data_IF_084253920680
#
_entry.id   IF_084253920680
#
_cell.length_a   1.000
_cell.length_b   1.000
_cell.length_c   1.000
_cell.angle_alpha   90.00
_cell.angle_beta   90.00
_cell.angle_gamma   90.00
#
_symmetry.space_group_name_H-M   'P 1'
#
loop_
_entity.id
_entity.type
_entity.pdbx_description
1 polymer ?
#
# COMPACT_ATOMS: atom_id res chain seq x y z
N UNK A 1 23.66 -36.37 -19.68
CA UNK A 1 22.88 -35.26 -19.08
C UNK A 1 23.08 -34.32 -18.66
N UNK A 2 23.21 -33.20 -19.46
CA UNK A 2 24.09 -31.78 -19.04
C UNK A 2 23.59 -30.69 -19.54
N UNK A 3 22.46 -30.90 -20.62
CA UNK A 3 22.47 -29.51 -21.76
C UNK A 3 21.02 -28.83 -21.48
N UNK A 4 20.16 -29.35 -20.69
CA UNK A 4 18.39 -29.24 -20.30
C UNK A 4 18.56 -27.56 -19.77
N UNK A 5 19.38 -27.77 -18.81
CA UNK A 5 19.43 -26.45 -17.45
C UNK A 5 20.01 -25.05 -18.47
N UNK A 6 20.67 -25.14 -19.47
CA UNK A 6 21.41 -23.70 -20.09
C UNK A 6 20.41 -23.10 -20.73
N UNK A 7 19.44 -23.98 -21.46
CA UNK A 7 18.05 -23.60 -22.29
C UNK A 7 16.79 -22.67 -21.29
N UNK A 8 16.73 -23.71 -20.59
CA UNK A 8 15.68 -22.91 -19.66
C UNK A 8 16.01 -21.52 -19.20
N UNK A 9 17.42 -21.54 -18.84
CA UNK A 9 17.85 -20.30 -18.05
C UNK A 9 17.77 -18.68 -19.08
N UNK A 10 18.18 -19.62 -20.17
CA UNK A 10 18.66 -18.49 -21.38
C UNK A 10 17.13 -18.03 -22.04
N UNK A 11 16.36 -18.79 -22.21
CA UNK A 11 14.53 -18.75 -22.58
C UNK A 11 13.94 -17.44 -21.44
N UNK A 12 14.28 -18.18 -20.32
CA UNK A 12 13.75 -17.14 -19.06
C UNK A 12 14.22 -15.79 -18.45
N UNK A 13 15.46 -15.90 -19.15
CA UNK A 13 16.23 -14.36 -19.32
C UNK A 13 15.86 -13.15 -20.59
N UNK A 14 15.71 -14.04 -21.85
CA UNK A 14 14.71 -13.36 -22.68
C UNK A 14 13.42 -12.75 -22.80
N UNK A 15 13.12 -13.90 -22.17
CA UNK A 15 11.30 -13.45 -21.43
C UNK A 15 11.34 -12.27 -20.48
N UNK A 16 12.05 -12.16 -19.82
CA UNK A 16 12.32 -10.95 -19.05
C UNK A 16 12.86 -9.57 -19.86
N UNK A 17 13.42 -9.72 -20.65
CA UNK A 17 13.93 -8.69 -21.41
C UNK A 17 12.69 -8.05 -22.11
N UNK A 18 12.50 -9.07 -23.21
CA UNK A 18 11.04 -8.79 -24.14
C UNK A 18 9.82 -8.28 -23.34
N UNK A 19 9.42 -8.63 -22.15
CA UNK A 19 8.58 -7.93 -21.01
C UNK A 19 9.05 -6.56 -20.73
N UNK A 20 10.26 -6.71 -20.74
CA UNK A 20 10.55 -5.26 -19.64
C UNK A 20 11.11 -4.11 -21.14
N UNK A 21 11.17 -4.85 -22.49
CA UNK A 21 11.22 -3.72 -23.43
C UNK A 21 9.81 -3.45 -24.29
N UNK A 22 8.87 -4.13 -23.87
CA UNK A 22 7.69 -4.00 -24.44
C UNK A 22 6.60 -2.64 -23.26
N UNK A 23 7.29 -2.62 -22.04
CA UNK A 23 6.65 -1.75 -20.95
C UNK A 23 7.50 -0.73 -21.25
N UNK A 24 8.93 -0.95 -21.52
CA UNK A 24 9.56 0.32 -21.71
C UNK A 24 9.20 1.72 -23.11
N UNK A 25 8.55 0.52 -24.05
CA UNK A 25 7.70 0.78 -25.14
C UNK A 25 6.47 1.63 -24.82
N UNK A 26 5.72 1.26 -24.09
CA UNK A 26 4.25 1.43 -23.39
C UNK A 26 5.19 2.93 -23.22
N UNK A 27 5.25 2.99 -22.01
CA UNK A 27 5.88 3.96 -21.42
C UNK A 27 6.33 5.12 -22.50
N UNK A 28 7.24 5.02 -23.03
CA UNK A 28 7.99 6.04 -24.01
C UNK A 28 6.65 6.77 -25.10
N UNK A 29 6.07 6.04 -25.12
CA UNK A 29 4.56 5.98 -25.94
C UNK A 29 3.58 6.65 -25.34
N UNK A 30 3.74 6.95 -24.19
CA UNK A 30 2.62 7.53 -23.33
C UNK A 30 2.23 8.70 -23.80
N UNK A 31 2.85 9.80 -23.86
CA UNK A 31 2.51 11.23 -24.59
C UNK A 31 1.15 10.93 -25.55
N UNK A 32 1.80 9.81 -26.80
CA UNK A 32 0.75 9.83 -27.73
C UNK A 32 -0.72 8.93 -27.06
N UNK A 33 -0.33 7.86 -26.18
CA UNK A 33 -1.44 7.29 -25.53
C UNK A 33 -2.75 8.38 -25.19
N UNK A 34 -2.27 9.91 -24.42
CA UNK A 34 -3.02 10.84 -24.65
C UNK A 34 -3.83 11.43 -25.48
N UNK A 35 -2.59 11.60 -26.69
CA UNK A 35 -2.93 12.17 -28.07
C UNK A 35 -4.23 11.74 -28.78
N UNK A 36 -4.35 10.46 -28.27
CA UNK A 36 -5.52 9.75 -28.57
C UNK A 36 -6.61 10.21 -28.80
N UNK A 37 -6.91 10.97 -28.28
CA UNK A 37 -8.20 11.99 -27.84
C UNK A 37 -8.58 13.26 -29.47
N UNK A 38 -7.31 13.27 -29.88
CA UNK A 38 -8.00 14.13 -31.51
C UNK A 38 -8.14 12.80 -32.56
N UNK A 39 -8.21 11.82 -32.55
CA UNK A 39 -9.30 10.96 -33.32
C UNK A 39 -10.32 11.01 -33.26
N UNK A 40 -10.76 11.65 -32.24
CA UNK A 40 -12.23 11.40 -32.29
C UNK A 40 -13.02 12.41 -32.42
N UNK A 41 -14.09 13.16 -33.22
CA UNK A 41 -14.81 13.92 -33.99
C UNK A 41 -15.18 14.88 -33.09
N UNK A 42 -14.92 16.33 -33.32
CA UNK A 42 -15.59 16.94 -32.81
C UNK A 42 -17.21 17.43 -32.99
N UNK A 43 -17.91 17.45 -31.75
CA UNK A 43 -19.29 16.56 -31.97
C UNK A 43 -20.15 16.11 -30.88
N UNK A 44 -21.22 16.51 -30.39
CA UNK A 44 -21.75 15.59 -29.37
C UNK A 44 -21.90 13.97 -29.63
N UNK A 45 -21.95 13.60 -30.95
CA UNK A 45 -22.22 12.45 -31.02
C UNK A 45 -21.26 11.64 -32.47
N UNK A 46 -20.62 10.65 -31.21
CA UNK A 46 -19.76 9.83 -32.12
C UNK A 46 -20.65 8.63 -32.90
N UNK A 47 -20.60 8.71 -34.01
CA UNK A 47 -21.28 6.95 -34.91
C UNK A 47 -20.10 6.60 -35.26
N UNK A 48 -20.04 5.15 -35.27
CA UNK A 48 -18.97 4.32 -35.62
C UNK A 48 -19.96 3.20 -36.06
N UNK A 49 -19.81 2.30 -37.08
CA UNK A 49 -20.44 1.30 -37.58
C UNK A 49 -21.07 0.03 -36.65
N UNK A 50 -20.53 0.65 -35.62
CA UNK A 50 -20.92 -0.64 -34.64
C UNK A 50 -21.41 -0.42 -33.29
N UNK A 51 -21.29 1.26 -32.97
CA UNK A 51 -22.11 1.87 -32.18
C UNK A 51 -21.99 3.51 -32.03
N UNK A 52 -23.05 3.96 -31.37
CA UNK A 52 -23.34 5.20 -31.30
C UNK A 52 -22.88 5.75 -29.99
N UNK A 53 -22.31 7.01 -29.35
CA UNK A 53 -21.87 7.03 -28.53
C UNK A 53 -22.31 8.85 -28.28
N UNK A 54 -23.01 9.34 -27.32
CA UNK A 54 -23.40 10.60 -27.34
C UNK A 54 -23.00 11.18 -26.20
N UNK A 55 -21.89 12.48 -25.82
CA UNK A 55 -21.96 12.93 -24.45
C UNK A 55 -22.69 13.76 -24.60
N UNK A 56 -23.17 13.44 -23.14
CA UNK A 56 -24.29 14.46 -23.12
C UNK A 56 -23.91 15.57 -22.01
N UNK A 57 -23.05 15.00 -20.92
CA UNK A 57 -22.50 16.68 -20.14
C UNK A 57 -21.31 17.29 -20.58
N UNK A 58 -20.60 16.88 -21.22
CA UNK A 58 -19.25 17.62 -22.39
C UNK A 58 -19.84 18.32 -23.38
N UNK A 59 -20.78 17.59 -23.79
CA UNK A 59 -21.87 18.46 -25.32
C UNK A 59 -20.82 17.77 -26.18
N UNK A 60 -19.54 17.51 -26.27
CA UNK A 60 -18.24 17.86 -26.90
C UNK A 60 -17.87 15.76 -27.19
N UNK A 61 -17.63 15.27 -28.08
CA UNK A 61 -16.80 13.30 -27.91
C UNK A 61 -15.58 13.64 -27.91
N UNK A 62 -14.78 14.97 -28.51
CA UNK A 62 -13.28 15.20 -28.62
C UNK A 62 -13.21 15.49 -26.76
N UNK A 63 -14.02 16.78 -26.64
CA UNK A 63 -13.54 17.08 -25.11
C UNK A 63 -13.86 16.24 -23.60
N UNK A 64 -14.86 14.87 -24.56
CA UNK A 64 -15.28 13.78 -22.97
C UNK A 64 -13.77 12.85 -23.12
N UNK A 65 -13.51 12.37 -24.50
CA UNK A 65 -12.16 11.93 -25.01
C UNK A 65 -10.86 12.44 -24.03
N UNK A 66 -10.43 14.25 -23.90
CA UNK A 66 -9.60 14.22 -23.70
C UNK A 66 -9.53 14.69 -21.95
N UNK A 67 -10.70 14.24 -21.71
CA UNK A 67 -10.91 14.37 -20.19
C UNK A 67 -11.07 12.56 -20.00
N UNK A 68 -11.45 11.54 -20.37
CA UNK A 68 -10.91 10.27 -20.12
C UNK A 68 -9.40 10.02 -20.22
N UNK A 69 -8.47 10.05 -21.49
CA UNK A 69 -7.60 9.43 -21.65
C UNK A 69 -6.35 11.22 -20.96
N UNK A 70 -6.75 11.77 -20.24
CA UNK A 70 -6.12 12.56 -19.34
C UNK A 70 -5.75 12.07 -17.90
N UNK A 71 -6.94 11.17 -17.70
CA UNK A 71 -7.25 10.68 -16.41
C UNK A 71 -6.65 8.93 -16.66
N UNK A 72 -6.64 8.53 -17.97
CA UNK A 72 -6.49 7.10 -18.29
C UNK A 72 -4.99 7.00 -18.16
N UNK A 73 -3.89 7.87 -18.85
CA UNK A 73 -2.68 7.55 -19.42
C UNK A 73 -2.18 7.97 -18.27
N UNK A 74 -2.27 8.63 -17.05
CA UNK A 74 -1.42 8.52 -15.69
C UNK A 74 -1.97 7.09 -14.78
N UNK A 75 -3.27 6.76 -15.01
CA UNK A 75 -3.40 5.68 -14.22
C UNK A 75 -3.15 4.27 -15.08
N UNK A 76 -2.70 4.38 -16.12
CA UNK A 76 -1.97 3.09 -17.12
C UNK A 76 -0.54 3.10 -16.63
N UNK A 77 0.01 4.27 -16.59
CA UNK A 77 1.59 4.82 -15.86
C UNK A 77 1.40 4.09 -14.14
N UNK A 78 0.73 4.22 -13.88
CA UNK A 78 0.99 3.90 -12.26
C UNK A 78 0.48 2.86 -11.87
N UNK A 79 -0.26 1.91 -12.89
CA UNK A 79 -0.27 0.53 -12.91
C UNK A 79 1.00 -0.59 -13.44
N UNK A 80 1.40 0.03 -14.52
CA UNK A 80 2.78 -0.06 -14.80
C UNK A 80 3.72 0.12 -13.61
N UNK A 81 3.72 0.94 -13.12
CA UNK A 81 4.95 1.32 -12.09
C UNK A 81 4.07 0.29 -10.83
N UNK A 82 2.80 0.00 -10.48
CA UNK A 82 2.56 -0.99 -9.37
C UNK A 82 2.99 -2.20 -10.07
N UNK A 83 3.03 -2.85 -10.67
CA UNK A 83 3.47 -4.38 -11.17
C UNK A 83 4.96 -4.45 -11.66
N UNK A 84 5.70 -3.14 -11.65
CA UNK A 84 6.82 -3.35 -11.47
C UNK A 84 7.94 -2.43 -10.92
N UNK A 85 7.33 -1.98 -9.78
CA UNK A 85 7.77 -1.99 -8.78
C UNK A 85 8.34 -3.15 -7.53
N UNK A 86 9.24 -3.41 -6.79
CA UNK A 86 9.82 -4.56 -6.39
C UNK A 86 9.88 -3.92 -4.86
N UNK A 87 9.49 -2.58 -4.52
CA UNK A 87 9.88 -1.99 -3.44
C UNK A 87 8.70 -2.00 -2.37
N UNK A 88 8.77 -2.54 -1.06
CA UNK A 88 8.02 -2.57 0.25
C UNK A 88 7.00 -1.69 -0.38
N UNK A 89 6.95 -0.30 -0.48
CA UNK A 89 6.34 0.79 -0.32
C UNK A 89 5.11 1.07 -1.52
N UNK A 90 5.41 0.10 -2.32
CA UNK A 90 4.53 -0.13 -3.92
C UNK A 90 3.00 -0.30 -3.53
N UNK A 91 2.96 -0.44 -2.42
CA UNK A 91 1.44 -0.69 -1.89
C UNK A 91 0.59 0.88 -1.96
N UNK A 92 1.72 1.75 -1.32
CA UNK A 92 0.86 3.27 -1.68
C UNK A 92 0.95 3.92 -3.21
N UNK A 93 1.11 3.00 -3.84
CA UNK A 93 0.75 3.60 -5.53
C UNK A 93 -0.53 3.07 -5.62
N UNK A 94 -1.26 2.10 -4.50
CA UNK A 94 -2.83 2.02 -4.62
C UNK A 94 -3.70 3.15 -4.86
N UNK A 95 -3.04 4.10 -3.83
CA UNK A 95 -4.19 5.39 -3.60
C UNK A 95 -4.25 5.91 -4.87
N UNK A 96 -3.00 6.57 -5.11
CA UNK A 96 -3.93 7.00 -6.64
C UNK A 96 -4.24 6.21 -7.36
N UNK A 97 -3.43 5.11 -7.73
CA UNK A 97 -4.81 4.01 -8.66
C UNK A 97 -5.74 4.14 -8.52
N UNK A 98 -6.40 3.98 -7.06
CA UNK A 98 -8.28 4.27 -6.79
C UNK A 98 -8.57 5.04 -7.08
N UNK A 99 -7.69 6.40 -6.94
CA UNK A 99 -8.11 8.07 -7.01
C UNK A 99 -8.36 8.13 -8.59
N UNK A 100 -7.38 7.76 -9.41
CA UNK A 100 -7.64 7.75 -10.98
C UNK A 100 -9.01 6.98 -11.63
N UNK A 101 -8.84 5.91 -11.12
CA UNK A 101 -9.95 4.80 -11.13
C UNK A 101 -11.30 5.31 -10.55
N UNK A 102 -11.61 5.74 -9.73
CA UNK A 102 -13.04 6.50 -9.25
C UNK A 102 -13.24 7.85 -9.93
N UNK A 103 -12.25 8.65 -10.85
CA UNK A 103 -12.55 9.77 -10.90
C UNK A 103 -13.04 9.28 -12.76
N UNK A 104 -12.20 8.35 -13.36
CA UNK A 104 -12.55 7.54 -14.62
C UNK A 104 -13.89 7.51 -14.07
N UNK A 105 -14.82 6.10 -13.47
CA UNK A 105 -15.99 6.02 -13.46
C UNK A 105 -16.73 7.15 -13.00
N UNK A 106 -16.36 8.29 -12.10
CA UNK A 106 -17.15 9.08 -12.41
C UNK A 106 -17.48 10.47 -13.35
N UNK A 107 -16.45 10.67 -14.30
CA UNK A 107 -16.57 11.46 -15.49
C UNK A 107 -17.35 10.52 -16.32
N UNK A 108 -17.50 9.43 -16.43
CA UNK A 108 -18.18 8.18 -17.61
C UNK A 108 -19.25 8.62 -17.39
N UNK A 109 -19.84 8.65 -15.58
CA UNK A 109 -21.33 8.35 -15.17
C UNK A 109 -21.75 10.38 -15.48
N UNK A 110 -21.03 10.71 -15.14
CA UNK A 110 -21.43 12.17 -15.26
C UNK A 110 -21.69 12.28 -17.10
N UNK A 111 -20.43 12.05 -17.86
CA UNK A 111 -20.92 12.30 -19.08
C UNK A 111 -22.28 11.22 -19.80
N UNK A 112 -22.43 9.82 -19.33
CA UNK A 112 -23.81 9.30 -20.16
C UNK A 112 -25.07 9.89 -19.32
N UNK A 113 -24.64 10.12 -17.99
CA UNK A 113 -26.33 10.02 -17.29
C UNK A 113 -26.39 11.56 -16.92
N UNK A 114 -25.36 13.05 -17.29
CA UNK A 114 -26.18 14.12 -17.28
C UNK A 114 -27.13 14.88 -16.24
N UNK A 115 -27.44 13.97 -15.49
CA UNK A 115 -28.61 14.26 -14.22
C UNK A 115 -28.01 14.57 -12.73
N UNK A 116 -26.82 13.95 -12.76
CA UNK A 116 -26.46 13.71 -11.38
C UNK A 116 -25.52 14.76 -10.88
N UNK A 117 -26.27 16.14 -9.97
CA UNK A 117 -25.65 17.10 -9.73
C UNK A 117 -25.06 16.55 -8.08
N UNK A 118 -25.32 15.53 -7.81
CA UNK A 118 -24.42 14.33 -6.54
C UNK A 118 -23.06 14.05 -6.76
N UNK A 119 -22.86 14.39 -8.02
CA UNK A 119 -21.78 13.37 -8.31
C UNK A 119 -20.38 14.56 -8.27
N UNK A 120 -20.16 15.97 -8.35
CA UNK A 120 -19.30 16.63 -8.95
C UNK A 120 -18.82 17.59 -7.19
N UNK A 121 -19.66 17.62 -6.44
CA UNK A 121 -19.22 18.14 -4.76
C UNK A 121 -18.08 17.82 -3.95
N UNK A 122 -18.00 16.78 -4.09
CA UNK A 122 -17.07 15.79 -2.70
C UNK A 122 -16.56 14.50 -2.86
N UNK A 123 -15.91 14.28 -4.39
CA UNK A 123 -15.68 12.75 -4.88
C UNK A 123 -14.35 12.86 -3.59
N UNK A 124 -13.38 13.86 -2.85
CA UNK A 124 -12.99 13.27 -2.40
C UNK A 124 -13.01 12.67 -1.13
N UNK A 125 -14.25 13.10 -0.06
CA UNK A 125 -15.11 12.67 0.88
C UNK A 125 -15.26 11.22 0.63
N UNK A 126 -15.87 10.60 -0.56
CA UNK A 126 -16.49 9.62 -0.87
C UNK A 126 -15.20 8.73 -1.05
N UNK A 127 -14.01 9.35 -1.52
CA UNK A 127 -13.00 8.32 -1.45
C UNK A 127 -11.98 8.07 -0.06
N UNK A 128 -12.45 9.08 0.91
CA UNK A 128 -11.66 8.88 2.11
C UNK A 128 -12.09 7.80 2.88
N UNK A 129 -13.15 7.11 2.83
CA UNK A 129 -13.03 5.81 3.79
C UNK A 129 -12.32 4.56 2.81
N UNK A 130 -12.18 4.58 1.48
CA UNK A 130 -11.25 3.91 0.81
C UNK A 130 -9.58 3.79 1.02
N UNK A 131 -9.10 5.37 1.01
CA UNK A 131 -8.08 5.74 1.59
C UNK A 131 -7.41 5.26 3.02
N UNK A 132 -8.45 5.34 4.00
CA UNK A 132 -8.33 4.78 5.25
C UNK A 132 -8.08 3.23 5.42
N UNK A 133 -8.65 2.84 4.07
CA UNK A 133 -8.55 0.81 3.82
C UNK A 133 -7.29 0.57 3.57
N UNK A 134 -7.14 1.63 2.58
CA UNK A 134 -5.47 1.16 1.75
C UNK A 134 -4.28 1.76 2.71
N UNK A 135 -4.14 2.56 3.66
CA UNK A 135 -3.13 3.03 4.31
C UNK A 135 -3.26 1.91 5.43
N UNK A 136 -4.10 1.40 6.14
CA UNK A 136 -4.39 0.61 6.71
C UNK A 136 -3.57 -0.93 6.25
N UNK A 137 -4.21 -1.14 5.25
CA UNK A 137 -3.07 -2.37 4.42
C UNK A 137 -1.80 -2.14 4.54
N UNK A 138 -1.29 -0.82 4.08
CA UNK A 138 0.28 -0.31 3.45
C UNK A 138 0.80 -0.60 5.15
N UNK A 139 0.27 -0.02 5.76
CA UNK A 139 0.54 -0.11 7.53
C UNK A 139 0.96 -1.46 8.16
N UNK A 140 -0.05 -2.48 7.90
CA UNK A 140 0.52 -3.55 7.97
C UNK A 140 1.45 -4.48 7.38
N UNK A 141 1.26 -4.00 6.09
CA UNK A 141 2.49 -4.79 5.55
C UNK A 141 3.77 -4.46 5.98
N UNK A 142 3.75 -2.84 6.05
CA UNK A 142 5.24 -2.22 7.05
C UNK A 142 5.44 -3.04 8.26
N UNK A 143 4.65 -3.11 9.03
CA UNK A 143 5.08 -4.03 10.17
C UNK A 143 5.39 -5.39 9.56
N UNK A 144 4.83 -5.97 9.00
CA UNK A 144 5.25 -7.95 8.46
C UNK A 144 6.80 -7.25 7.57
N UNK A 145 7.11 -6.14 7.16
CA UNK A 145 8.44 -6.08 6.49
C UNK A 145 9.37 -6.09 7.54
N UNK A 146 9.12 -4.88 8.28
CA UNK A 146 9.65 -4.91 9.68
C UNK A 146 10.07 -5.91 10.48
N UNK A 147 9.04 -6.74 10.51
CA UNK A 147 9.29 -7.74 11.35
C UNK A 147 10.31 -8.90 10.91
N UNK A 148 9.94 -9.41 9.44
CA UNK A 148 11.13 -9.93 8.49
C UNK A 148 12.08 -9.42 8.12
N UNK A 149 12.85 -7.98 8.43
CA UNK A 149 13.91 -7.12 8.37
C UNK A 149 14.74 -7.59 9.88
N UNK A 150 13.74 -7.16 10.68
CA UNK A 150 14.49 -7.63 11.93
C UNK A 150 14.88 -8.37 13.06
N UNK A 151 13.98 -10.01 12.32
CA UNK A 151 14.43 -10.54 12.19
C UNK A 151 13.68 -11.05 14.31
N UNK A 152 13.03 -10.27 14.26
CA UNK A 152 12.23 -10.92 15.73
C UNK A 152 10.86 -11.29 15.19
N UNK A 153 10.80 -12.96 15.35
CA UNK A 153 9.55 -13.38 14.48
C UNK A 153 8.86 -13.39 15.81
N UNK A 154 7.63 -12.67 16.20
CA UNK A 154 6.27 -12.03 16.80
C UNK A 154 5.80 -13.72 16.84
N UNK A 155 5.27 -14.43 15.96
CA UNK A 155 5.50 -16.22 16.26
C UNK A 155 6.68 -16.93 17.06
N UNK A 156 7.39 -16.29 17.56
CA UNK A 156 8.35 -17.14 18.53
C UNK A 156 8.44 -16.25 19.55
N UNK A 157 7.53 -15.16 19.80
CA UNK A 157 7.19 -14.70 21.03
C UNK A 157 6.07 -15.29 21.23
N UNK A 158 5.56 -15.46 20.51
CA UNK A 158 3.95 -16.26 21.05
C UNK A 158 4.09 -17.91 21.02
N UNK A 159 5.26 -18.73 20.39
CA UNK A 159 5.62 -19.73 21.13
C UNK A 159 6.55 -19.80 22.79
N UNK A 160 7.55 -18.33 22.71
CA UNK A 160 7.95 -18.54 24.15
C UNK A 160 7.08 -18.03 25.03
N UNK A 161 6.27 -18.75 25.28
CA UNK A 161 5.11 -18.34 26.82
C UNK A 161 6.18 -17.50 27.50
N UNK A 162 6.85 -16.34 27.49
CA UNK A 162 7.53 -15.54 28.39
C UNK A 162 6.46 -14.30 28.97
N UNK A 163 5.43 -15.52 29.60
CA UNK A 163 4.88 -14.86 30.72
C UNK A 163 5.82 -14.06 31.08
N UNK A 164 5.34 -12.83 31.37
CA UNK A 164 5.75 -12.01 32.25
C UNK A 164 5.41 -12.02 33.85
N UNK A 165 5.14 -13.41 33.88
CA UNK A 165 5.24 -13.90 35.17
C UNK A 165 5.55 -15.33 35.62
N UNK A 166 6.89 -15.38 35.05
CA UNK A 166 7.99 -16.24 34.89
C UNK A 166 7.89 -16.95 36.41
N UNK A 167 7.52 -17.92 36.71
CA UNK A 167 8.09 -18.00 38.10
C UNK A 167 9.65 -17.43 38.93
N UNK A 168 9.50 -16.81 39.63
CA UNK A 168 10.72 -16.17 40.21
C UNK A 168 11.44 -17.04 40.31
N UNK A 169 13.00 -16.73 39.32
CA UNK A 169 13.99 -18.08 39.52
C UNK A 169 14.03 -18.12 40.77
N UNK A 170 14.61 -19.61 41.34
CA UNK A 170 14.77 -20.28 42.81
C UNK A 170 16.24 -19.38 43.33
N UNK A 171 16.90 -18.81 42.28
CA UNK A 171 17.85 -17.65 43.00
C UNK A 171 17.56 -16.10 42.78
N UNK A 172 16.46 -15.69 42.46
CA UNK A 172 15.98 -14.41 43.02
C UNK A 172 15.25 -14.61 44.18
N UNK A 173 14.48 -15.80 44.32
CA UNK A 173 13.49 -15.72 45.35
C UNK A 173 15.02 -15.95 46.93
N UNK A 174 16.51 -16.52 46.56
CA UNK A 174 17.00 -16.70 47.50
C UNK A 174 18.18 -16.07 47.89
N UNK A 175 18.36 -15.16 46.76
CA UNK A 175 18.70 -13.38 46.60
C UNK A 175 17.73 -12.32 47.84
N UNK A 176 16.00 -12.38 47.34
CA UNK A 176 15.21 -12.05 48.15
C UNK A 176 15.11 -12.09 49.60
N UNK A 177 15.37 -13.30 49.80
CA UNK A 177 15.52 -14.20 51.32
C UNK A 177 16.77 -13.47 51.75
N UNK A 178 17.82 -14.00 51.70
CA UNK A 178 19.09 -13.60 51.90
C UNK A 178 18.83 -11.57 52.33
N UNK A 179 18.32 -10.95 51.52
CA UNK A 179 17.87 -9.58 51.68
C UNK A 179 17.40 -9.62 53.52
N UNK A 180 16.55 -10.04 53.13
CA UNK A 180 15.10 -10.22 54.51
C UNK A 180 16.23 -11.36 55.59
N UNK A 181 16.70 -11.76 55.54
CA UNK A 181 17.82 -12.28 56.59
C UNK A 181 18.60 -11.48 57.40
N UNK A 182 19.38 -10.66 56.54
CA UNK A 182 20.18 -9.44 56.66
C UNK A 182 19.31 -8.42 57.36
N UNK A 183 18.24 -7.91 56.82
CA UNK A 183 17.26 -6.68 57.49
C UNK A 183 17.06 -7.29 58.94
N UNK A 184 16.74 -9.07 59.20
CA UNK A 184 16.18 -9.19 60.24
C UNK A 184 17.43 -9.43 61.32
N UNK A 185 18.68 -9.81 60.70
CA UNK A 185 20.13 -9.69 61.62
C UNK A 185 20.28 -8.44 61.79
N UNK A 186 19.65 -7.46 61.35
CA UNK A 186 19.85 -5.68 62.02
C UNK A 186 19.29 -5.48 63.27
N UNK A 187 19.25 -6.08 64.01
CA UNK A 187 19.04 -5.59 65.33
C UNK A 187 18.89 -3.76 65.31
N UNK A 188 18.05 -3.09 65.73
CA UNK A 188 18.19 -1.58 65.96
C UNK A 188 19.26 -1.43 66.45
N UNK A 189 20.19 -1.25 66.92
CA UNK A 189 21.20 -0.75 67.99
C UNK A 189 20.79 -0.23 69.38
N UNK A 190 20.11 -0.71 70.42
CA UNK A 190 19.38 0.37 71.15
C UNK A 190 20.14 1.77 71.77
N UNK A 191 19.78 2.97 71.59
CA UNK A 191 19.80 3.99 71.71
C UNK A 191 19.99 4.85 73.11
N UNK A 192 20.83 3.84 73.39
CA UNK A 192 21.27 3.59 75.24
C UNK A 192 22.09 4.96 76.07
N UNK A 193 22.60 5.66 74.86
CA UNK A 193 23.63 6.34 74.87
C UNK A 193 23.15 7.98 75.47
N UNK A 194 21.91 8.07 75.93
CA UNK A 194 21.49 9.87 76.27
C UNK A 194 20.89 9.69 77.43
N UNK A 195 20.94 8.50 78.70
CA UNK A 195 20.36 7.84 79.57
C UNK A 195 21.28 8.38 80.71
N UNK A 196 22.29 8.60 80.65
CA UNK A 196 23.55 9.05 81.99
C UNK A 196 24.15 10.39 81.52
N UNK A 197 23.65 11.72 81.65
CA UNK A 197 24.34 12.59 81.78
C UNK A 197 22.92 13.81 82.29
#
# INVERSE_FOLDING_TARGET
MTNLKNKLSTYARSKFLLTGSFIALVIAFSPYLFYLYEIFPNGRVWENSLFTYESKYYEDVMTAAWTFLGKLTPLVLLLIWFFTCKHWWYHSILVPITMYGYQLITAYYQDAYADTYIIDTDQLIYLAPFFIVILSIVYLIRIKIFDRIYGIDLSEIDETDVSVFSPISETDRRQVKSFQEEEEFWEPAEEDYYTQL
#
